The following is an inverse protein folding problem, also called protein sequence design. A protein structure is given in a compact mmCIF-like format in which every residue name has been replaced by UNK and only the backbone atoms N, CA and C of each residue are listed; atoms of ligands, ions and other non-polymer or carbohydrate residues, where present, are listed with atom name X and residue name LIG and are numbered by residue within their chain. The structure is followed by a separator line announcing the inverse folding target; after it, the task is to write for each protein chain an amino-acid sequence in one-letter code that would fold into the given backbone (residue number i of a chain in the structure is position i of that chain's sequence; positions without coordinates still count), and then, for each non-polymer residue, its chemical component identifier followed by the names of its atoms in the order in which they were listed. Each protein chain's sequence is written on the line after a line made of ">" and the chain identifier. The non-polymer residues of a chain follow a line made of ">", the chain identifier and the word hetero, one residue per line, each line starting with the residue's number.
data_IF_851093030384
#
_entry.id   IF_851093030384
#
_cell.length_a   1.000
_cell.length_b   1.000
_cell.length_c   1.000
_cell.angle_alpha   90.00
_cell.angle_beta   90.00
_cell.angle_gamma   90.00
#
_symmetry.space_group_name_H-M   'P 1'
#
loop_
_entity.id
_entity.type
_entity.pdbx_description
1 polymer ?
#
# COMPACT_ATOMS: atom_id res chain seq x y z
N UNK A 1 -13.97 1.61 -9.19
CA UNK A 1 -13.30 2.58 -9.82
C UNK A 1 -12.90 3.89 -9.09
N UNK A 2 -12.22 3.75 -8.09
CA UNK A 2 -12.23 5.03 -7.33
C UNK A 2 -11.08 5.73 -7.68
N UNK A 3 -11.32 6.93 -8.70
CA UNK A 3 -10.05 8.04 -9.22
C UNK A 3 -9.47 8.69 -7.73
N UNK A 4 -8.06 7.44 -7.50
CA UNK A 4 -7.19 8.20 -6.76
C UNK A 4 -7.26 9.50 -6.75
N UNK A 5 -7.17 10.32 -5.90
CA UNK A 5 -6.88 12.05 -6.08
C UNK A 5 -5.67 12.17 -6.24
N UNK A 6 -5.21 12.51 -7.85
CA UNK A 6 -3.71 12.89 -7.86
C UNK A 6 -3.05 13.99 -6.96
N UNK A 7 -2.69 14.08 -5.92
CA UNK A 7 -2.14 14.90 -5.40
C UNK A 7 -1.08 15.09 -5.45
N UNK A 8 -1.41 16.33 -6.98
CA UNK A 8 -0.22 16.97 -7.72
C UNK A 8 -0.09 18.16 -5.85
N UNK A 9 0.83 17.61 -5.40
CA UNK A 9 1.81 18.35 -4.61
C UNK A 9 2.80 18.86 -5.65
N UNK A 10 3.05 20.17 -5.59
CA UNK A 10 3.71 21.02 -6.45
C UNK A 10 5.66 20.96 -5.30
N UNK A 11 5.96 19.72 -5.48
CA UNK A 11 7.17 18.68 -5.16
C UNK A 11 8.63 19.79 -5.75
N UNK A 12 9.07 20.32 -5.62
CA UNK A 12 10.67 20.60 -6.08
C UNK A 12 11.31 19.70 -6.02
N UNK A 13 11.31 19.12 -7.15
CA UNK A 13 12.50 17.81 -7.83
C UNK A 13 13.33 18.00 -7.45
N UNK A 14 14.01 19.19 -7.16
CA UNK A 14 15.76 19.64 -6.81
C UNK A 14 16.02 19.82 -5.52
N UNK A 15 14.98 19.40 -4.61
CA UNK A 15 15.07 19.46 -3.07
C UNK A 15 14.77 18.19 -2.83
N UNK A 16 15.91 17.37 -2.20
CA UNK A 16 15.64 16.30 -1.52
C UNK A 16 14.61 15.92 -0.13
N UNK A 17 13.55 15.99 0.08
CA UNK A 17 13.02 15.85 1.28
C UNK A 17 14.06 14.95 2.88
N UNK A 18 13.70 16.03 3.78
CA UNK A 18 14.56 15.14 4.77
C UNK A 18 13.34 14.02 5.24
N UNK A 19 14.23 12.83 6.46
CA UNK A 19 13.27 11.77 6.73
C UNK A 19 12.31 12.21 7.65
N UNK A 20 12.71 13.64 8.60
CA UNK A 20 11.22 14.16 9.08
C UNK A 20 9.96 14.71 7.90
N UNK A 21 10.43 15.34 7.02
CA UNK A 21 9.45 15.59 6.55
C UNK A 21 8.54 14.00 5.58
N UNK A 22 9.24 12.89 5.16
CA UNK A 22 8.95 12.01 4.72
C UNK A 22 8.14 11.40 6.08
N UNK A 23 8.32 11.80 6.85
CA UNK A 23 7.92 11.07 8.15
C UNK A 23 6.68 11.25 8.54
N UNK A 24 6.48 13.22 8.35
CA UNK A 24 5.37 13.56 8.83
C UNK A 24 4.41 13.63 7.51
N UNK A 25 4.82 13.67 6.27
CA UNK A 25 3.86 13.05 5.13
C UNK A 25 3.05 11.71 5.40
N UNK A 26 3.95 10.85 5.42
CA UNK A 26 3.42 9.58 5.72
C UNK A 26 2.42 9.11 6.39
N UNK A 27 2.75 10.17 7.68
CA UNK A 27 2.03 9.82 8.66
C UNK A 27 0.57 10.77 8.61
N UNK A 28 0.82 11.76 8.26
CA UNK A 28 -0.66 12.87 8.44
C UNK A 28 -1.34 12.73 6.77
N UNK A 29 -0.98 12.57 5.88
CA UNK A 29 -1.34 13.13 4.43
C UNK A 29 -1.61 11.48 3.72
N UNK A 30 -0.83 10.52 4.21
CA UNK A 30 -0.87 9.19 3.18
C UNK A 30 -2.17 8.52 4.09
N UNK A 31 -3.48 7.82 3.35
CA UNK A 31 -4.03 7.03 3.69
C UNK A 31 -3.82 5.54 3.93
N UNK A 32 -3.35 4.89 5.38
CA UNK A 32 -3.16 3.78 5.71
C UNK A 32 -5.00 2.90 5.79
N UNK A 33 -5.24 2.57 4.49
CA UNK A 33 -6.27 1.73 4.67
C UNK A 33 -5.29 0.23 5.66
N UNK A 34 -6.70 -0.27 6.65
CA UNK A 34 -5.92 -1.31 7.24
C UNK A 34 -6.12 -2.98 6.07
N UNK A 35 -5.06 -3.62 6.01
CA UNK A 35 -5.14 -4.99 5.28
C UNK A 35 -5.88 -5.69 5.55
N UNK A 36 -6.96 -6.37 4.82
CA UNK A 36 -7.46 -7.93 4.95
C UNK A 36 -6.98 -8.60 4.03
N UNK A 37 -6.21 -9.48 5.18
CA UNK A 37 -6.49 -11.30 4.05
C UNK A 37 -8.31 -11.67 4.52
N UNK A 38 -8.01 -12.10 3.07
CA UNK A 38 -7.93 -11.86 1.78
C UNK A 38 -8.50 -10.17 1.18
N UNK A 39 -7.98 -9.55 0.36
CA UNK A 39 -8.57 -8.52 -0.66
C UNK A 39 -9.64 -9.26 -1.27
N UNK A 40 -11.32 -9.07 -0.54
CA UNK A 40 -12.20 -9.17 -1.01
C UNK A 40 -13.16 -8.68 -2.22
N UNK A 41 -12.39 -7.39 -2.63
CA UNK A 41 -13.31 -6.88 -3.66
C UNK A 41 -12.19 -7.58 -5.15
N UNK A 42 -11.19 -7.51 -4.72
CA UNK A 42 -9.67 -8.07 -5.82
C UNK A 42 -10.53 -9.75 -5.52
N UNK A 43 -11.06 -10.58 -4.67
CA UNK A 43 -11.45 -12.15 -4.90
C UNK A 43 -12.68 -12.14 -5.94
N UNK A 44 -13.58 -10.94 -5.45
CA UNK A 44 -15.02 -10.60 -6.29
C UNK A 44 -14.64 -10.64 -7.89
N UNK A 45 -13.94 -9.80 -8.12
CA UNK A 45 -13.57 -9.54 -9.58
C UNK A 45 -12.75 -10.55 -10.37
N UNK A 46 -11.88 -11.29 -9.60
CA UNK A 46 -11.23 -12.36 -10.11
C UNK A 46 -12.50 -14.36 -9.83
N UNK A 47 -13.41 -13.80 -9.33
CA UNK A 47 -14.50 -14.60 -9.08
C UNK A 47 -14.36 -16.07 -7.83
N UNK A 48 -13.24 -15.29 -7.29
CA UNK A 48 -12.92 -16.94 -6.46
C UNK A 48 -13.39 -16.29 -5.10
N UNK A 49 -14.30 -15.39 -4.75
CA UNK A 49 -15.00 -15.37 -3.88
C UNK A 49 -15.56 -16.56 -2.97
N UNK A 50 -16.47 -17.17 -3.58
CA UNK A 50 -17.20 -18.66 -3.62
C UNK A 50 -15.87 -19.61 -2.62
N UNK A 51 -15.15 -19.97 -3.37
CA UNK A 51 -14.21 -20.87 -3.33
C UNK A 51 -13.20 -20.91 -2.16
N UNK A 52 -12.69 -19.17 -2.19
CA UNK A 52 -11.95 -19.39 -0.88
C UNK A 52 -12.96 -19.34 0.05
N UNK A 53 -14.37 -19.04 0.36
CA UNK A 53 -15.11 -19.13 1.67
C UNK A 53 -15.17 -20.31 2.46
N UNK A 54 -15.35 -21.41 1.22
CA UNK A 54 -15.81 -22.28 1.35
C UNK A 54 -14.12 -22.95 1.45
N UNK A 55 -13.38 -22.88 1.08
CA UNK A 55 -12.27 -23.69 1.85
C UNK A 55 -11.40 -23.16 2.88
N UNK A 56 -11.92 -21.89 3.39
CA UNK A 56 -11.83 -21.48 4.57
C UNK A 56 -12.73 -21.95 5.51
N UNK A 57 -13.88 -22.04 5.32
CA UNK A 57 -14.77 -22.61 6.09
C UNK A 57 -14.51 -24.35 6.61
N UNK A 58 -14.03 -24.63 5.93
CA UNK A 58 -13.33 -26.60 5.71
C UNK A 58 -12.00 -26.14 6.26
N UNK A 59 -11.26 -25.38 6.55
CA UNK A 59 -10.20 -25.31 7.59
C UNK A 59 -10.81 -24.52 8.48
N UNK A 60 -11.87 -24.64 8.94
CA UNK A 60 -12.80 -24.05 10.51
C UNK A 60 -12.00 -22.57 10.43
N UNK A 61 -11.18 -21.77 9.73
CA UNK A 61 -10.88 -20.56 9.12
C UNK A 61 -11.59 -19.34 8.73
N UNK A 62 -12.79 -18.99 9.00
CA UNK A 62 -13.48 -18.24 8.53
C UNK A 62 -13.11 -16.95 9.08
N UNK A 63 -12.35 -16.56 9.89
CA UNK A 63 -11.51 -15.56 10.69
C UNK A 63 -10.90 -14.50 9.43
N UNK A 64 -10.08 -15.54 8.85
CA UNK A 64 -9.23 -15.29 7.80
C UNK A 64 -9.99 -14.24 6.20
N UNK A 65 -10.97 -14.23 6.19
CA UNK A 65 -11.52 -13.37 5.15
C UNK A 65 -11.73 -12.12 6.10
N UNK A 66 -12.15 -12.29 7.26
CA UNK A 66 -12.72 -10.88 8.16
C UNK A 66 -11.75 -10.10 9.01
N UNK A 67 -10.63 -10.62 9.72
CA UNK A 67 -9.61 -10.29 10.17
C UNK A 67 -8.89 -9.03 9.69
N UNK A 68 -9.24 -8.18 9.94
CA UNK A 68 -8.36 -6.92 9.87
C UNK A 68 -6.88 -6.33 10.13
N UNK A 69 -6.15 -7.26 9.47
CA UNK A 69 -4.89 -6.83 9.80
C UNK A 69 -4.53 -5.30 10.26
N UNK A 70 -4.18 -5.36 11.92
CA UNK A 70 -3.58 -3.87 12.33
C UNK A 70 -2.42 -3.37 11.15
N UNK A 71 -2.48 -1.80 10.67
CA UNK A 71 -1.66 -1.16 10.00
C UNK A 71 -1.04 -0.55 11.34
N UNK A 72 0.28 -1.14 11.06
CA UNK A 72 1.31 -0.52 12.25
C UNK A 72 2.29 0.77 11.57
N UNK A 73 1.40 1.77 11.79
CA UNK A 73 1.63 3.12 10.98
C UNK A 73 2.94 3.48 11.64
N UNK A 74 3.45 3.79 12.48
CA UNK A 74 4.63 4.51 12.98
C UNK A 74 5.53 3.63 12.60
N UNK A 75 5.82 2.55 12.69
CA UNK A 75 6.78 1.83 11.83
C UNK A 75 7.05 1.51 10.77
N UNK A 76 5.95 1.41 9.98
CA UNK A 76 5.81 1.55 8.81
C UNK A 76 5.90 2.88 8.09
N UNK A 77 5.34 3.99 8.65
CA UNK A 77 6.00 5.37 8.42
C UNK A 77 7.71 5.23 8.61
N UNK A 78 8.04 5.25 9.85
CA UNK A 78 9.55 5.09 9.71
C UNK A 78 10.67 4.50 9.40
N UNK A 79 10.03 3.64 8.84
CA UNK A 79 10.93 2.30 7.70
C UNK A 79 10.77 3.16 6.64
N UNK A 80 9.82 3.70 6.06
CA UNK A 80 9.79 4.01 4.40
C UNK A 80 10.56 5.33 4.30
N UNK A 81 10.04 6.30 5.52
CA UNK A 81 10.97 7.56 5.86
C UNK A 81 12.59 7.30 5.58
N UNK A 82 13.13 6.28 5.64
CA UNK A 82 14.47 6.03 6.02
C UNK A 82 15.12 5.67 4.68
N UNK A 83 14.22 4.99 3.75
CA UNK A 83 14.67 4.54 2.47
C UNK A 83 15.31 5.76 1.59
N UNK A 84 16.57 5.13 1.07
CA UNK A 84 17.46 6.11 0.17
C UNK A 84 17.03 5.69 -1.16
N UNK A 85 16.74 6.23 -2.19
CA UNK A 85 16.64 5.53 -3.95
C UNK A 85 17.75 6.39 -4.84
N UNK A 86 18.50 5.51 -5.06
CA UNK A 86 19.31 5.69 -6.08
C UNK A 86 18.73 5.16 -7.84
N UNK A 87 18.43 6.63 -8.30
CA UNK A 87 17.81 6.26 -9.45
C UNK A 87 19.26 6.33 -10.56
N UNK A 88 19.02 5.38 -11.42
CA UNK A 88 19.82 5.16 -12.29
C UNK A 88 18.97 5.41 -13.85
N UNK A 89 19.51 6.88 -14.23
CA UNK A 89 19.34 7.19 -15.39
C UNK A 89 20.05 7.13 -16.76
N UNK A 90 20.24 5.59 -17.35
CA UNK A 90 20.62 5.45 -18.35
C UNK A 90 19.46 5.60 -19.19
N UNK A 91 19.74 6.73 -20.26
CA UNK A 91 18.95 7.50 -21.32
C UNK A 91 18.51 5.51 -21.87
N UNK A 92 17.10 5.60 -21.99
CA UNK A 92 16.70 4.13 -23.26
C UNK A 92 17.18 4.91 -24.65
N UNK A 93 18.09 4.10 -24.89
CA UNK A 93 18.70 3.97 -26.27
C UNK A 93 17.78 3.01 -26.80
N UNK A 94 16.15 3.56 -27.32
CA UNK A 94 15.66 2.68 -28.70
C UNK A 94 16.42 2.01 -29.21
N UNK A 95 16.91 1.30 -29.55
CA UNK A 95 17.85 0.32 -30.88
C UNK A 95 16.70 -0.28 -31.71
#
# INVERSE_FOLDING_TARGET
>A
MSKGKAVAVDRDREKTPSVEELYDHLLNEVTWTPTRFADLDLLKELGFDSDIEAMVGHLKMPKLLTMVYPVYKDVSCNFLSSLEVTYYNTPHVRQ
#
